data_IF_493617273559
#
_entry.id   IF_493617273559
#
_cell.length_a   1.000
_cell.length_b   1.000
_cell.length_c   1.000
_cell.angle_alpha   90.00
_cell.angle_beta   90.00
_cell.angle_gamma   90.00
#
_symmetry.space_group_name_H-M   'P 1'
#
loop_
_entity.id
_entity.type
_entity.pdbx_description
1 polymer ?
#
# COMPACT_ATOMS: atom_id res chain seq x y z
N UNK A 1 21.67 -3.36 6.46
CA UNK A 1 21.28 -4.20 7.89
C UNK A 1 19.85 -3.80 7.84
N UNK A 2 19.26 -2.97 7.79
CA UNK A 2 18.13 -2.38 8.04
C UNK A 2 16.78 -3.24 7.09
N UNK A 3 17.04 -3.74 5.97
CA UNK A 3 16.39 -4.35 5.21
C UNK A 3 16.25 -5.94 5.73
N UNK A 4 17.04 -6.43 6.64
CA UNK A 4 17.15 -7.80 7.08
C UNK A 4 16.19 -7.29 8.27
N UNK A 5 16.49 -6.33 9.07
CA UNK A 5 15.81 -5.48 10.28
C UNK A 5 14.11 -5.78 10.22
N UNK A 6 13.79 -5.21 9.26
CA UNK A 6 12.07 -4.99 8.52
C UNK A 6 11.66 -7.03 8.04
N UNK A 7 12.25 -7.58 7.63
CA UNK A 7 12.33 -8.66 7.15
C UNK A 7 12.10 -9.57 8.05
N UNK A 8 12.94 -9.49 9.35
CA UNK A 8 13.17 -10.02 10.12
C UNK A 8 11.93 -9.81 11.18
N UNK A 9 11.60 -8.67 11.40
CA UNK A 9 9.96 -8.15 12.28
C UNK A 9 9.03 -8.50 11.45
N UNK A 10 9.11 -8.51 10.24
CA UNK A 10 7.63 -9.00 9.57
C UNK A 10 7.71 -10.57 9.27
N UNK A 11 9.04 -11.37 9.70
CA UNK A 11 8.90 -12.72 9.54
C UNK A 11 8.50 -13.36 11.34
N UNK A 12 8.95 -12.39 11.66
CA UNK A 12 8.48 -12.55 13.74
C UNK A 12 7.01 -12.60 14.04
N UNK A 13 6.18 -11.83 13.51
CA UNK A 13 4.77 -11.18 13.73
C UNK A 13 4.52 -10.10 14.38
N UNK A 14 5.83 -9.20 14.94
CA UNK A 14 5.95 -8.43 15.60
C UNK A 14 5.48 -7.12 15.35
N UNK A 15 4.31 -6.58 14.98
CA UNK A 15 3.75 -5.55 14.11
C UNK A 15 3.68 -4.26 15.16
N UNK A 16 4.10 -4.34 16.39
CA UNK A 16 4.56 -3.77 17.33
C UNK A 16 5.58 -2.82 17.29
N UNK A 17 6.55 -3.11 16.63
CA UNK A 17 8.03 -2.62 16.22
C UNK A 17 7.97 -1.78 15.17
N UNK A 18 6.82 -1.99 13.88
CA UNK A 18 6.94 -1.48 12.20
C UNK A 18 7.02 0.19 12.61
N UNK A 19 6.57 0.43 13.08
CA UNK A 19 6.34 2.28 13.15
C UNK A 19 7.53 2.59 13.83
N UNK A 20 8.53 1.86 14.83
CA UNK A 20 9.40 2.45 14.80
C UNK A 20 10.96 2.10 14.01
N UNK A 21 10.52 0.69 13.53
CA UNK A 21 11.44 0.75 12.00
C UNK A 21 11.66 1.50 10.91
N UNK A 22 10.49 1.69 10.53
CA UNK A 22 9.71 3.10 9.25
C UNK A 22 9.95 4.08 9.83
N UNK A 23 9.79 4.72 10.88
CA UNK A 23 10.81 5.85 11.42
C UNK A 23 12.28 6.16 11.05
N UNK A 24 12.68 5.02 11.88
CA UNK A 24 14.16 4.62 11.40
C UNK A 24 14.78 4.47 10.11
N UNK A 25 13.94 3.95 8.87
CA UNK A 25 14.23 4.33 7.80
C UNK A 25 13.86 5.76 7.08
N UNK A 26 12.95 6.53 7.61
CA UNK A 26 12.70 7.96 7.17
C UNK A 26 13.78 9.09 7.90
N UNK A 27 14.72 8.57 9.15
CA UNK A 27 15.28 9.26 10.12
C UNK A 27 16.69 9.28 9.52
N UNK A 28 17.36 7.57 8.66
CA UNK A 28 18.89 7.66 8.35
C UNK A 28 18.86 7.74 6.92
N UNK A 29 18.18 8.04 6.16
CA UNK A 29 17.95 8.68 4.66
C UNK A 29 19.76 8.29 4.08
N UNK A 30 20.06 7.15 3.81
CA UNK A 30 21.14 6.64 3.33
C UNK A 30 21.29 6.83 1.57
N UNK A 31 20.98 7.99 1.51
CA UNK A 31 22.37 8.42 -0.04
C UNK A 31 22.54 7.07 -1.43
N UNK A 32 21.38 7.85 -2.31
CA UNK A 32 21.73 7.75 -3.87
C UNK A 32 22.52 6.87 -4.17
N UNK A 33 22.47 5.62 -4.38
CA UNK A 33 22.78 4.61 -5.39
C UNK A 33 22.43 3.28 -5.36
N UNK A 34 22.26 2.74 -3.83
CA UNK A 34 21.65 1.54 -3.60
C UNK A 34 20.29 1.61 -3.69
N UNK A 35 19.39 2.76 -3.88
CA UNK A 35 18.38 3.11 -3.29
C UNK A 35 17.19 2.56 -4.03
N UNK A 36 17.46 2.83 -5.63
CA UNK A 36 16.84 2.33 -7.00
C UNK A 36 16.75 0.82 -7.13
N UNK A 37 17.39 -0.43 -6.49
CA UNK A 37 17.33 -1.57 -6.38
C UNK A 37 16.61 -1.82 -5.09
N UNK A 38 16.68 -1.20 -3.81
CA UNK A 38 16.45 -1.49 -2.75
C UNK A 38 14.62 -0.78 -2.79
N UNK A 39 14.22 0.00 -3.57
CA UNK A 39 12.93 0.11 -3.84
C UNK A 39 12.31 -0.74 -4.58
N UNK A 40 13.03 -0.99 -5.41
CA UNK A 40 12.06 -1.72 -6.84
C UNK A 40 12.59 -3.16 -5.82
N UNK A 41 13.31 -4.00 -5.19
CA UNK A 41 13.06 -5.10 -4.51
C UNK A 41 11.79 -5.06 -3.23
N UNK A 42 11.70 -3.98 -2.53
CA UNK A 42 10.60 -3.73 -1.80
C UNK A 42 9.61 -3.55 -2.30
N UNK A 43 9.12 -2.87 -3.97
CA UNK A 43 8.20 -3.34 -4.66
C UNK A 43 7.95 -4.05 -4.82
N UNK A 44 8.48 -5.56 -5.23
CA UNK A 44 8.79 -7.05 -6.01
C UNK A 44 7.96 -7.65 -4.50
N UNK A 45 8.84 -7.24 -3.44
CA UNK A 45 8.62 -8.03 -1.92
C UNK A 45 7.19 -7.72 -1.78
N UNK A 46 6.94 -6.00 -1.59
CA UNK A 46 5.06 -6.29 -1.34
C UNK A 46 3.96 -6.99 -2.53
N UNK A 47 4.50 -6.90 -3.54
CA UNK A 47 3.34 -7.27 -4.75
C UNK A 47 3.80 -9.16 -4.31
N UNK A 48 4.59 -9.91 -4.37
CA UNK A 48 5.07 -11.46 -3.95
C UNK A 48 3.92 -11.58 -2.44
N UNK A 49 3.92 -10.48 -1.92
CA UNK A 49 3.45 -10.74 -0.32
C UNK A 49 1.88 -10.68 -0.85
N UNK A 50 1.47 -9.45 -0.98
CA UNK A 50 -0.02 -9.42 -1.62
C UNK A 50 -0.75 -10.46 -2.07
N UNK A 51 -0.09 -10.90 -3.01
CA UNK A 51 -0.29 -12.18 -3.73
C UNK A 51 -0.48 -13.65 -3.01
N UNK A 52 0.00 -13.32 -1.54
CA UNK A 52 0.31 -14.59 -0.87
C UNK A 52 -1.16 -14.25 0.39
N UNK A 53 -2.34 -15.21 0.26
CA UNK A 53 -3.17 -15.05 1.45
C UNK A 53 -2.67 -15.28 2.83
N UNK A 54 -1.50 -15.84 3.42
CA UNK A 54 -0.80 -15.85 4.59
C UNK A 54 -0.50 -14.84 4.58
N UNK A 55 0.10 -13.68 4.38
CA UNK A 55 1.31 -12.95 4.09
C UNK A 55 0.59 -11.90 3.41
N UNK A 56 -0.25 -11.43 3.02
CA UNK A 56 -0.89 -10.55 2.28
C UNK A 56 -0.98 -8.99 3.11
N UNK A 57 -1.52 -9.18 4.39
CA UNK A 57 -0.83 -8.49 5.44
C UNK A 57 -0.14 -7.10 5.36
N UNK A 58 1.03 -8.04 5.43
CA UNK A 58 2.63 -7.87 5.62
C UNK A 58 2.72 -7.10 4.28
N UNK A 59 2.30 -7.62 3.17
CA UNK A 59 2.30 -6.80 1.62
C UNK A 59 1.59 -4.95 2.01
N UNK A 60 0.55 -5.21 2.44
CA UNK A 60 -0.51 -4.26 2.98
C UNK A 60 0.29 -2.93 3.38
N UNK A 61 1.16 -3.46 5.02
CA UNK A 61 1.97 -2.69 5.32
C UNK A 61 3.32 -2.14 4.76
N UNK A 62 3.80 -3.18 3.97
CA UNK A 62 4.83 -2.52 2.52
C UNK A 62 4.45 -1.12 1.93
N UNK A 63 3.00 -2.22 1.38
CA UNK A 63 2.34 -1.00 0.28
C UNK A 63 2.19 0.11 1.15
N UNK A 64 1.60 0.56 2.06
CA UNK A 64 1.58 2.18 2.80
C UNK A 64 3.08 3.22 3.15
N UNK A 65 3.95 2.18 3.11
CA UNK A 65 5.04 2.43 3.17
C UNK A 65 5.65 3.08 1.99
N UNK A 66 5.48 2.78 0.80
CA UNK A 66 6.05 2.58 -0.28
C UNK A 66 5.17 3.69 -0.83
N UNK A 67 3.32 3.70 -0.92
CA UNK A 67 3.06 4.69 -1.38
C UNK A 67 2.64 6.14 -0.55
N UNK A 68 3.87 6.25 0.74
CA UNK A 68 3.83 7.56 0.92
C UNK A 68 5.70 7.66 0.91
N UNK A 69 6.56 6.80 0.86
CA UNK A 69 8.14 7.29 0.77
C UNK A 69 8.87 7.22 -0.64
N UNK A 70 8.07 6.92 -1.56
CA UNK A 70 8.40 6.22 -3.00
C UNK A 70 8.48 7.90 -3.60
N UNK A 71 9.66 8.19 -4.78
CA UNK A 71 9.46 9.09 -5.65
C UNK A 71 8.37 8.98 -6.96
N UNK A 72 7.92 10.16 -6.78
CA UNK A 72 6.87 10.16 -8.01
C UNK A 72 7.11 9.15 -9.49
N UNK A 73 8.56 9.23 -9.65
CA UNK A 73 8.66 7.85 -10.84
C UNK A 73 7.93 6.40 -10.47
N UNK A 74 8.26 6.31 -9.55
CA UNK A 74 8.34 4.79 -9.33
C UNK A 74 6.71 4.41 -8.46
N UNK A 75 6.25 5.33 -7.95
CA UNK A 75 4.76 5.69 -7.60
C UNK A 75 3.90 5.44 -8.93
N UNK A 76 4.17 6.18 -10.01
CA UNK A 76 3.77 6.41 -12.09
C UNK A 76 4.24 4.97 -12.09
N UNK A 77 5.28 4.41 -11.96
CA UNK A 77 4.94 3.33 -12.48
C UNK A 77 4.45 2.14 -12.09
N UNK A 78 3.84 1.99 -10.85
CA UNK A 78 3.23 1.08 -9.71
C UNK A 78 2.02 1.31 -9.86
N UNK A 79 1.59 2.66 -9.51
CA UNK A 79 0.37 2.54 -9.03
C UNK A 79 -1.02 2.17 -9.75
N UNK A 80 -1.32 1.91 -10.73
CA UNK A 80 -2.08 1.38 -11.38
C UNK A 80 -2.28 -0.59 -10.92
N UNK A 81 -0.91 -1.40 -10.83
CA UNK A 81 -0.53 -2.64 -10.24
C UNK A 81 -1.07 -2.46 -8.83
N UNK A 82 -0.97 -1.18 -7.79
CA UNK A 82 -1.44 -1.54 -6.67
C UNK A 82 -2.91 -1.28 -6.31
N UNK A 83 -3.65 -0.22 -7.06
CA UNK A 83 -4.66 -0.54 -7.28
C UNK A 83 -5.26 -1.80 -7.40
N UNK A 84 -5.14 -1.99 -8.33
CA UNK A 84 -5.31 -3.23 -8.41
C UNK A 84 -5.47 -4.39 -7.56
N UNK A 85 -4.17 -4.39 -6.98
CA UNK A 85 -3.95 -5.44 -6.20
C UNK A 85 -5.11 -4.75 -4.36
N UNK A 86 -5.16 -3.59 -3.96
CA UNK A 86 -6.08 -3.08 -3.09
C UNK A 86 -7.25 -3.74 -3.79
N UNK A 87 -8.35 -3.17 -4.88
CA UNK A 87 -9.25 -3.69 -5.14
C UNK A 87 -9.10 -5.51 -4.60
N UNK A 88 -8.52 -5.85 -5.18
CA UNK A 88 -8.49 -7.68 -5.12
C UNK A 88 -8.93 -8.09 -3.46
N UNK A 89 -7.77 -6.87 -2.97
CA UNK A 89 -7.99 -7.41 -1.41
C UNK A 89 -9.34 -6.53 -0.43
N UNK A 90 -9.73 -5.78 -0.93
CA UNK A 90 -11.44 -5.51 -0.70
C UNK A 90 -12.03 -6.14 -0.94
N UNK A 91 -12.36 -6.67 -2.07
CA UNK A 91 -13.12 -7.82 -2.32
C UNK A 91 -12.86 -8.99 -1.94
N UNK A 92 -11.89 -9.10 -1.58
CA UNK A 92 -11.72 -10.53 -0.80
C UNK A 92 -12.33 -11.29 0.45
N UNK A 93 -12.87 -10.50 0.96
CA UNK A 93 -13.50 -10.45 2.26
C UNK A 93 -12.35 -10.74 3.12
N UNK A 94 -11.50 -10.02 3.42
CA UNK A 94 -10.61 -9.94 4.17
C UNK A 94 -10.70 -9.46 5.70
N UNK A 95 -9.73 -9.86 6.65
CA UNK A 95 -10.07 -9.57 7.93
C UNK A 95 -10.49 -7.58 7.98
N UNK A 96 -11.26 -7.85 8.98
CA UNK A 96 -11.30 -5.80 8.79
C UNK A 96 -10.44 -5.08 9.39
N UNK A 97 -9.07 -5.30 9.61
CA UNK A 97 -7.85 -4.88 9.70
C UNK A 97 -6.90 -4.87 8.91
N UNK A 98 -7.07 -5.55 7.93
CA UNK A 98 -7.00 -5.69 6.55
C UNK A 98 -7.30 -4.88 5.56
N UNK A 99 -8.66 -5.06 5.95
CA UNK A 99 -9.28 -3.97 4.94
C UNK A 99 -9.33 -2.48 5.23
N UNK A 100 -9.26 -2.18 6.93
CA UNK A 100 -9.10 -0.98 7.18
C UNK A 100 -7.61 -0.29 6.52
N UNK A 101 -6.80 -1.04 6.68
CA UNK A 101 -5.15 -0.76 6.03
C UNK A 101 -5.56 -0.59 4.30
N UNK A 102 -6.03 -1.77 3.79
CA UNK A 102 -6.29 -1.54 2.51
C UNK A 102 -7.38 0.06 1.95
N UNK A 103 -8.02 0.33 2.65
CA UNK A 103 -9.00 1.56 2.78
C UNK A 103 -7.80 3.07 2.72
N UNK A 104 -7.60 2.85 3.56
CA UNK A 104 -6.40 4.44 3.94
C UNK A 104 -4.84 4.13 3.35
N UNK A 105 -4.34 2.75 2.40
CA UNK A 105 -3.93 3.35 1.32
C UNK A 105 -4.36 3.35 -0.20
N UNK A 106 -5.55 2.92 0.11
CA UNK A 106 -6.63 3.59 -1.67
C UNK A 106 -6.61 4.97 -1.28
N UNK A 107 -6.65 5.81 -0.25
CA UNK A 107 -6.93 7.31 -0.23
C UNK A 107 -5.71 7.85 -0.14
N UNK A 108 -4.67 7.22 0.43
CA UNK A 108 -3.02 7.58 0.06
C UNK A 108 -2.50 8.27 -1.40
N UNK A 109 -3.09 6.58 -1.91
CA UNK A 109 -2.84 6.34 -3.32
C UNK A 109 -3.62 7.39 -4.39
N UNK A 110 -4.56 7.17 -4.09
CA UNK A 110 -5.56 7.79 -4.48
C UNK A 110 -5.42 9.68 -4.63
N UNK A 111 -5.03 10.35 -3.30
CA UNK A 111 -4.92 11.05 -3.40
C UNK A 111 -3.59 12.10 -3.68
N UNK A 112 -2.41 11.31 -3.96
CA UNK A 112 -1.16 11.18 -4.21
C UNK A 112 -0.83 11.12 -5.80
N UNK A 113 -1.95 10.15 -6.58
CA UNK A 113 -2.11 10.38 -8.11
C UNK A 113 -2.76 11.04 -8.60
N UNK A 114 -3.59 11.57 -7.63
CA UNK A 114 -4.43 13.28 -8.18
C UNK A 114 -3.83 14.16 -8.56
N UNK A 115 -2.38 14.23 -7.80
CA UNK A 115 -1.81 15.45 -7.72
C UNK A 115 -0.53 15.03 -9.59
N UNK A 116 -0.98 14.19 -10.02
CA UNK A 116 -0.17 13.99 -11.44
C UNK A 116 -1.04 13.63 -12.60
N UNK A 117 -1.02 14.82 -13.46
CA UNK A 117 -2.65 15.12 -14.32
C UNK A 117 -2.48 13.68 -15.49
N UNK A 118 -1.70 13.34 -15.95
CA UNK A 118 -1.26 11.95 -16.32
C UNK A 118 -2.06 10.84 -16.28
N UNK A 119 -1.82 10.64 -14.49
CA UNK A 119 -2.36 9.62 -13.63
C UNK A 119 -3.48 9.61 -12.96
N UNK A 120 -3.71 11.11 -12.87
CA UNK A 120 -4.98 11.28 -12.47
C UNK A 120 -6.57 10.62 -13.68
N UNK A 121 -5.77 11.48 -14.33
CA UNK A 121 -7.20 11.34 -15.96
C UNK A 121 -6.89 9.36 -16.48
N UNK A 122 -5.65 9.21 -16.30
CA UNK A 122 -5.88 7.21 -16.20
C UNK A 122 -6.82 6.72 -14.96
N UNK A 123 -6.68 6.89 -13.91
CA UNK A 123 -6.92 6.02 -12.68
C UNK A 123 -8.17 6.44 -12.96
N UNK A 124 -8.91 7.70 -13.06
CA UNK A 124 -10.23 8.40 -13.23
C UNK A 124 -11.09 7.31 -14.24
N UNK A 125 -10.22 7.32 -15.59
CA UNK A 125 -11.31 6.16 -16.63
C UNK A 125 -11.07 4.83 -16.40
N UNK A 126 -10.14 3.98 -15.34
CA UNK A 126 -10.05 3.12 -15.62
C UNK A 126 -10.10 2.15 -14.28
N UNK A 127 -10.08 3.18 -12.85
CA UNK A 127 -9.83 2.15 -12.01
C UNK A 127 -10.71 2.98 -10.70
N UNK A 128 -11.56 4.27 -10.84
CA UNK A 128 -12.29 4.72 -10.14
C UNK A 128 -13.69 3.89 -9.81
N UNK A 129 -14.49 3.13 -11.10
CA UNK A 129 -16.00 2.98 -11.12
C UNK A 129 -15.60 1.50 -10.42
N UNK A 130 -14.65 0.45 -11.02
CA UNK A 130 -14.37 -0.34 -10.02
C UNK A 130 -13.99 -0.63 -8.63
N UNK A 131 -13.36 0.62 -8.08
CA UNK A 131 -13.32 0.92 -6.83
C UNK A 131 -13.85 1.01 -6.20
N UNK A 132 -15.18 2.25 -6.70
CA UNK A 132 -16.05 2.06 -6.19
C UNK A 132 -17.13 0.99 -5.90
N UNK A 133 -17.36 0.22 -6.91
CA UNK A 133 -18.45 -1.00 -7.26
C UNK A 133 -17.66 -2.21 -5.62
N UNK A 134 -16.29 -2.12 -5.75
CA UNK A 134 -15.63 -2.72 -4.80
C UNK A 134 -15.98 -2.25 -3.10
N UNK A 135 -16.13 -1.29 -2.65
CA UNK A 135 -16.33 -0.42 -1.40
C UNK A 135 -17.85 -0.62 -1.43
N UNK A 136 -18.32 -0.46 -2.33
CA UNK A 136 -20.18 -0.56 -2.30
C UNK A 136 -20.36 -1.59 -1.55
N UNK A 137 -19.80 -2.79 -2.10
CA UNK A 137 -19.97 -4.35 -1.76
C UNK A 137 -19.34 -4.69 -0.32
N UNK A 138 -18.77 -4.33 0.38
CA UNK A 138 -18.15 -4.63 1.36
C UNK A 138 -19.40 -4.98 2.04
N UNK A 139 -19.21 -5.64 3.28
CA UNK A 139 -20.16 -5.67 4.35
C UNK A 139 -20.31 -4.10 5.04
N UNK A 140 -21.36 -4.55 6.06
CA UNK A 140 -21.80 -3.24 7.53
C UNK A 140 -20.57 -2.91 8.17
N UNK A 141 -20.24 -4.07 8.39
CA UNK A 141 -19.16 -3.98 9.50
C UNK A 141 -17.80 -3.39 8.81
N UNK A 142 -17.75 -2.80 7.54
CA UNK A 142 -16.37 -2.88 6.89
C UNK A 142 -16.44 -1.23 6.57
N UNK A 143 -17.81 -0.73 6.05
CA UNK A 143 -17.80 0.52 5.78
C UNK A 143 -17.69 1.59 6.39
N UNK A 144 -17.43 1.51 8.00
CA UNK A 144 -17.26 2.64 8.47
C UNK A 144 -15.41 2.85 8.14
N UNK A 145 -15.02 1.43 8.02
CA UNK A 145 -13.46 1.79 7.37
C UNK A 145 -12.97 2.40 6.12
N UNK A 146 -13.99 2.23 5.47
CA UNK A 146 -14.28 2.70 3.62
C UNK A 146 -14.57 3.74 3.84
N UNK A 147 -15.69 4.58 4.67
CA UNK A 147 -16.20 5.92 4.78
C UNK A 147 -14.92 7.11 5.42
N UNK A 148 -14.46 6.56 6.23
CA UNK A 148 -13.35 7.31 6.95
C UNK A 148 -12.29 7.51 6.04
N UNK A 149 -11.84 6.10 5.19
CA UNK A 149 -10.99 6.74 4.39
C UNK A 149 -11.20 7.73 3.21
N UNK A 150 -12.63 7.82 3.04
CA UNK A 150 -12.61 8.63 2.19
C UNK A 150 -13.07 9.94 2.50
N UNK A 151 -12.86 10.36 3.70
CA UNK A 151 -13.28 11.90 4.27
C UNK A 151 -12.01 12.86 4.63
N UNK A 152 -10.54 12.04 4.55
CA UNK A 152 -9.45 12.96 4.66
C UNK A 152 -8.59 13.64 3.36
#
# INVERSE_FOLDING_TARGET
MLTEGLVSVLKEQRTEYLPALLANYREHGVFSTQITGAVGGLVELSNAKLGNSKTKFEGLCLLSVLVKDSSSNVFQQHCLSWLRSLQQVIQSQDPLPSVQLAAGVLQDLLQYSSQLPELAREVGLNSILGILTSLLGLKSECHLAAIEGMTA
#
